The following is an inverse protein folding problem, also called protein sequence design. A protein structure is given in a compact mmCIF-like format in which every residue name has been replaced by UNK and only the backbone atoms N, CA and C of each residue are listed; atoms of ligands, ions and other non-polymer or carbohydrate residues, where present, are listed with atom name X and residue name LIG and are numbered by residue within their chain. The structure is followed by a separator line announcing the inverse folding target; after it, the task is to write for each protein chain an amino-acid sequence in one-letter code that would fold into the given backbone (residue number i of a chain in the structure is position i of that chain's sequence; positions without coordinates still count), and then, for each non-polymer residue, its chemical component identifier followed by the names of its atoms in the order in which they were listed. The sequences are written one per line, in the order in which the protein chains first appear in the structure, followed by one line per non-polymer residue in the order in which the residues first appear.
data_IF_835752981546
#
_entry.id   IF_835752981546
#
_cell.length_a   1.000
_cell.length_b   1.000
_cell.length_c   1.000
_cell.angle_alpha   90.00
_cell.angle_beta   90.00
_cell.angle_gamma   90.00
#
_symmetry.space_group_name_H-M   'P 1'
#
loop_
_entity.id
_entity.type
_entity.pdbx_description
1 polymer ?
#
# COMPACT_ATOMS: atom_id res chain seq x y z
N UNK A 1 -57.25 -5.32 -27.67
CA UNK A 1 -56.40 -3.75 -28.41
C UNK A 1 -55.35 -3.81 -26.81
N UNK A 2 -54.51 -4.24 -26.88
CA UNK A 2 -53.25 -4.25 -27.94
C UNK A 2 -53.05 -2.78 -28.21
N UNK A 3 -51.52 -2.57 -27.39
CA UNK A 3 -50.76 -1.52 -27.83
C UNK A 3 -49.73 -1.89 -26.62
N UNK A 4 -48.32 -3.30 -26.70
CA UNK A 4 -47.87 -3.12 -27.60
C UNK A 4 -46.30 -1.46 -26.97
N UNK A 5 -45.38 -1.97 -26.05
CA UNK A 5 -44.19 -1.48 -26.58
C UNK A 5 -43.15 -2.17 -25.54
N UNK A 6 -42.15 -2.55 -26.31
CA UNK A 6 -40.70 -3.61 -25.94
C UNK A 6 -39.85 -2.61 -26.02
N UNK A 7 -38.83 -2.68 -24.48
CA UNK A 7 -38.12 -1.74 -24.38
C UNK A 7 -36.45 -2.82 -23.81
N UNK A 8 -36.09 -3.42 -24.66
CA UNK A 8 -34.92 -4.30 -25.00
C UNK A 8 -33.84 -2.93 -24.60
N UNK A 9 -32.99 -2.84 -23.87
CA UNK A 9 -31.68 -2.49 -24.27
C UNK A 9 -30.27 -3.21 -22.96
N UNK A 10 -29.84 -4.26 -23.90
CA UNK A 10 -28.70 -4.47 -23.42
C UNK A 10 -27.45 -3.23 -23.91
N UNK A 11 -26.56 -3.26 -22.60
CA UNK A 11 -25.46 -2.21 -22.90
C UNK A 11 -24.50 -2.89 -22.60
N UNK A 12 -23.59 -3.27 -23.73
CA UNK A 12 -22.05 -4.01 -23.90
C UNK A 12 -21.25 -2.49 -23.87
N UNK A 13 -19.72 -3.04 -23.03
CA UNK A 13 -18.83 -1.98 -23.39
C UNK A 13 -18.67 -0.49 -23.51
N UNK A 14 -18.46 -0.26 -22.20
CA UNK A 14 -16.87 0.83 -22.89
C UNK A 14 -15.88 0.62 -21.22
N UNK A 15 -14.81 -0.26 -21.33
CA UNK A 15 -13.82 -0.09 -20.54
C UNK A 15 -12.86 1.39 -21.05
N UNK A 16 -12.26 2.06 -20.11
CA UNK A 16 -11.79 2.71 -20.84
C UNK A 16 -10.71 2.59 -20.65
N UNK A 17 -9.82 2.01 -21.86
CA UNK A 17 -8.14 2.21 -21.75
C UNK A 17 -7.75 3.36 -21.82
N UNK A 18 -6.73 3.13 -20.08
CA UNK A 18 -5.70 3.97 -20.28
C UNK A 18 -4.66 3.60 -20.56
N UNK A 19 -3.99 4.58 -21.80
CA UNK A 19 -2.93 4.49 -22.15
C UNK A 19 -1.33 3.70 -21.87
N UNK A 20 -1.03 2.63 -21.94
CA UNK A 20 0.34 2.36 -21.95
C UNK A 20 1.32 3.63 -22.11
N UNK A 21 1.84 4.21 -21.68
CA UNK A 21 3.24 4.29 -21.62
C UNK A 21 3.99 3.20 -21.73
N UNK A 22 4.38 2.60 -22.80
CA UNK A 22 5.41 1.33 -22.37
C UNK A 22 6.64 2.41 -22.26
N UNK A 23 7.30 1.91 -21.14
CA UNK A 23 8.70 2.19 -20.61
C UNK A 23 8.80 0.68 -20.68
N UNK A 24 10.36 0.91 -21.23
CA UNK A 24 11.27 -0.29 -21.57
C UNK A 24 10.57 -0.91 -20.68
N UNK A 25 10.35 -2.09 -21.01
CA UNK A 25 10.67 -3.06 -19.80
C UNK A 25 12.07 -3.14 -19.83
N UNK A 26 12.68 -3.31 -18.86
CA UNK A 26 14.27 -3.89 -19.03
C UNK A 26 14.24 -5.02 -19.36
N UNK A 27 15.11 -5.99 -19.96
CA UNK A 27 14.63 -7.50 -20.18
C UNK A 27 14.81 -8.00 -18.74
N UNK A 28 13.73 -8.68 -18.19
CA UNK A 28 14.37 -9.53 -17.55
C UNK A 28 15.89 -10.38 -17.27
N UNK A 29 16.68 -9.34 -16.53
CA UNK A 29 18.40 -10.25 -16.39
C UNK A 29 17.85 -11.44 -15.73
N UNK A 30 18.39 -12.75 -16.29
CA UNK A 30 17.92 -14.06 -16.53
C UNK A 30 18.42 -13.90 -14.80
N UNK A 31 17.59 -15.14 -14.13
CA UNK A 31 18.50 -15.24 -12.97
C UNK A 31 19.45 -15.87 -12.96
N UNK A 32 20.47 -14.87 -12.65
CA UNK A 32 22.07 -15.81 -12.61
C UNK A 32 21.71 -16.95 -11.24
N UNK A 33 21.41 -17.70 -11.35
CA UNK A 33 21.43 -19.41 -10.42
C UNK A 33 22.75 -19.53 -9.60
N UNK A 34 23.32 -17.90 -9.06
CA UNK A 34 24.48 -17.92 -8.21
C UNK A 34 23.92 -19.27 -7.67
N UNK A 35 24.54 -20.16 -7.48
CA UNK A 35 24.68 -21.48 -6.50
C UNK A 35 24.83 -20.30 -5.09
N UNK A 36 23.55 -20.27 -4.40
CA UNK A 36 23.87 -19.05 -3.14
C UNK A 36 24.91 -19.98 -1.94
N UNK A 37 26.29 -19.72 -2.03
CA UNK A 37 27.00 -20.61 -1.36
C UNK A 37 27.09 -19.86 0.07
N UNK A 38 25.95 -19.44 0.46
CA UNK A 38 25.93 -18.85 1.80
C UNK A 38 24.85 -19.46 2.81
N UNK A 39 24.49 -20.41 3.18
CA UNK A 39 23.31 -20.90 3.53
C UNK A 39 22.43 -20.53 4.89
N UNK A 40 23.70 -19.69 6.02
CA UNK A 40 23.12 -19.01 7.32
C UNK A 40 22.36 -17.39 6.41
N UNK A 41 23.10 -17.03 5.31
CA UNK A 41 22.46 -15.63 4.94
C UNK A 41 21.42 -16.15 3.76
N UNK A 42 20.78 -16.90 3.42
CA UNK A 42 20.10 -17.10 2.38
C UNK A 42 19.00 -17.78 3.68
N UNK A 43 19.37 -18.64 4.52
CA UNK A 43 17.87 -19.23 5.72
C UNK A 43 17.42 -17.87 5.97
N UNK A 44 18.72 -16.93 7.03
CA UNK A 44 17.71 -15.66 7.38
C UNK A 44 17.03 -14.43 6.47
N UNK A 45 17.40 -14.51 5.54
CA UNK A 45 16.52 -13.67 4.56
C UNK A 45 15.05 -14.22 4.66
N UNK A 46 14.95 -15.64 4.14
CA UNK A 46 14.05 -16.25 3.82
C UNK A 46 12.96 -16.02 5.05
N UNK A 47 13.22 -16.40 6.15
CA UNK A 47 13.30 -16.00 7.28
C UNK A 47 12.37 -14.64 7.64
N UNK A 48 13.19 -13.35 6.88
CA UNK A 48 12.61 -12.16 7.36
C UNK A 48 11.42 -11.78 6.30
N UNK A 49 11.78 -12.77 4.94
CA UNK A 49 10.86 -12.49 3.81
C UNK A 49 9.52 -13.19 4.54
N UNK A 50 9.40 -14.49 5.27
CA UNK A 50 8.64 -14.48 5.99
C UNK A 50 7.63 -14.10 6.81
N UNK A 51 8.43 -13.32 7.94
CA UNK A 51 8.15 -12.24 8.77
C UNK A 51 7.68 -10.61 8.18
N UNK A 52 7.98 -10.35 7.39
CA UNK A 52 7.31 -9.30 6.73
C UNK A 52 6.19 -9.49 5.35
N UNK A 53 6.00 -10.60 5.61
CA UNK A 53 5.02 -10.76 4.67
C UNK A 53 3.62 -11.03 5.95
N UNK A 54 3.90 -11.74 6.86
CA UNK A 54 2.81 -11.69 8.03
C UNK A 54 2.51 -10.73 8.67
N UNK A 55 3.67 -9.26 8.94
CA UNK A 55 3.41 -8.05 9.24
C UNK A 55 2.65 -7.52 8.06
N UNK A 56 2.63 -7.81 7.08
CA UNK A 56 2.22 -6.77 5.60
C UNK A 56 0.14 -7.49 6.03
N UNK A 57 0.33 -8.91 5.80
CA UNK A 57 -1.04 -9.19 6.18
C UNK A 57 -1.93 -8.63 7.44
N UNK A 58 -1.18 -8.86 8.27
CA UNK A 58 -1.55 -8.08 9.42
C UNK A 58 -2.07 -6.43 9.58
N UNK A 59 -1.20 -5.69 8.92
CA UNK A 59 -1.58 -4.16 8.20
C UNK A 59 -2.68 -3.94 7.26
N UNK A 60 -2.80 -5.19 6.40
CA UNK A 60 -4.18 -4.93 5.61
C UNK A 60 -5.61 -5.12 6.52
N UNK A 61 -5.42 -6.19 6.92
CA UNK A 61 -6.19 -6.50 8.11
C UNK A 61 -7.01 -5.57 8.77
N UNK A 62 -6.07 -5.11 9.56
CA UNK A 62 -5.73 -4.03 10.02
C UNK A 62 -6.95 -2.34 9.41
N UNK A 63 -6.54 -2.06 8.33
CA UNK A 63 -7.08 -1.25 7.13
C UNK A 63 -8.63 -1.47 7.61
N UNK A 64 -8.97 -2.83 6.46
CA UNK A 64 -10.23 -2.86 7.05
C UNK A 64 -11.09 -2.84 8.29
N UNK A 65 -10.32 -3.65 9.41
CA UNK A 65 -11.01 -3.09 10.34
C UNK A 65 -11.55 -1.60 10.96
N UNK A 66 -10.34 -0.89 10.53
CA UNK A 66 -10.44 0.37 10.86
C UNK A 66 -11.63 0.94 9.99
N UNK A 67 -11.77 1.04 9.04
CA UNK A 67 -13.02 1.37 7.86
C UNK A 67 -13.78 0.38 8.60
N UNK A 68 -14.03 -0.26 8.99
CA UNK A 68 -15.39 -1.10 9.75
C UNK A 68 -15.78 -0.35 10.99
N UNK A 69 -14.76 -0.14 11.53
CA UNK A 69 -15.12 1.02 12.66
C UNK A 69 -15.40 2.12 12.73
N UNK A 70 -14.58 2.41 11.55
CA UNK A 70 -15.15 3.98 11.47
C UNK A 70 -17.00 4.48 10.74
N UNK A 71 -17.14 3.31 10.09
CA UNK A 71 -18.29 3.18 9.51
C UNK A 71 -19.44 2.55 11.10
N UNK A 72 -18.99 2.37 11.79
CA UNK A 72 -19.83 2.05 12.73
C UNK A 72 -20.09 3.26 13.66
N UNK A 73 -18.39 3.98 13.89
CA UNK A 73 -19.27 5.59 14.41
C UNK A 73 -20.45 6.21 13.71
N UNK A 74 -19.75 6.35 12.51
CA UNK A 74 -20.99 7.18 11.61
C UNK A 74 -22.17 6.78 11.56
N UNK A 75 -22.95 5.62 11.95
CA UNK A 75 -24.00 4.48 12.22
C UNK A 75 -24.42 5.39 13.65
N UNK A 76 -23.88 5.17 14.33
CA UNK A 76 -23.69 5.62 15.88
C UNK A 76 -24.43 6.76 15.96
N UNK A 77 -23.76 7.57 15.29
CA UNK A 77 -24.09 9.32 14.83
C UNK A 77 -24.81 9.18 14.43
N UNK A 78 -24.96 8.60 13.56
CA UNK A 78 -26.59 8.86 12.96
C UNK A 78 -27.65 8.91 13.90
N UNK A 79 -27.44 7.68 14.57
CA UNK A 79 -28.70 7.07 14.78
C UNK A 79 -29.17 8.13 16.45
N UNK A 80 -27.66 8.40 17.13
CA UNK A 80 -28.01 9.37 18.09
C UNK A 80 -28.52 10.85 17.23
N UNK A 81 -28.48 11.29 16.43
CA UNK A 81 -29.14 12.29 15.53
C UNK A 81 -30.18 11.82 15.46
N UNK A 82 -30.93 11.07 14.64
CA UNK A 82 -32.47 10.57 14.52
C UNK A 82 -33.18 10.71 16.13
N UNK A 83 -32.98 10.20 16.97
CA UNK A 83 -33.09 9.99 18.00
C UNK A 83 -33.26 11.60 19.03
N UNK A 84 -32.55 12.65 18.47
CA UNK A 84 -32.48 13.88 18.98
C UNK A 84 -33.91 14.67 18.32
N UNK A 85 -33.61 14.05 17.08
CA UNK A 85 -35.20 15.37 16.00
C UNK A 85 -36.10 14.12 16.48
N UNK A 86 -36.41 12.83 16.56
CA UNK A 86 -37.42 12.30 17.73
C UNK A 86 -37.62 12.61 18.85
N UNK A 87 -36.86 13.35 19.70
CA UNK A 87 -37.53 13.69 20.93
C UNK A 87 -38.04 15.38 20.63
N UNK A 88 -37.05 16.06 19.78
CA UNK A 88 -38.25 17.15 19.89
C UNK A 88 -39.12 17.37 19.06
N UNK A 89 -39.51 16.35 18.09
CA UNK A 89 -40.79 15.97 17.50
C UNK A 89 -42.12 15.93 19.10
N UNK A 90 -41.74 14.82 19.00
CA UNK A 90 -42.32 14.23 20.68
C UNK A 90 -42.48 15.68 21.83
N UNK A 91 -41.32 16.51 21.92
CA UNK A 91 -41.32 18.02 23.02
C UNK A 91 -42.59 18.75 22.06
N UNK A 92 -42.59 19.00 20.88
CA UNK A 92 -44.17 20.19 20.38
C UNK A 92 -44.87 19.36 20.19
N UNK A 93 -45.35 17.77 20.08
CA UNK A 93 -46.35 17.21 20.81
C UNK A 93 -46.84 17.09 21.86
N UNK A 94 -45.98 17.43 22.92
CA UNK A 94 -46.39 17.34 24.19
C UNK A 94 -46.64 18.61 25.07
N UNK A 95 -46.01 19.84 24.33
CA UNK A 95 -46.75 20.90 24.20
C UNK A 95 -48.03 21.29 23.48
N UNK A 96 -48.57 20.92 22.63
CA UNK A 96 -49.76 21.06 21.70
C UNK A 96 -50.62 20.41 22.47
N UNK A 97 -50.44 19.10 23.72
CA UNK A 97 -51.32 18.39 24.30
C UNK A 97 -51.55 18.98 25.37
N UNK A 98 -50.25 19.60 26.42
CA UNK A 98 -50.90 20.31 27.22
C UNK A 98 -51.69 21.67 27.23
N UNK A 99 -51.69 22.57 26.04
CA UNK A 99 -52.12 23.46 25.61
C UNK A 99 -53.60 23.29 25.40
N UNK A 100 -54.08 22.15 24.85
CA UNK A 100 -55.18 21.41 24.88
C UNK A 100 -55.92 20.85 25.99
N UNK A 101 -55.07 20.15 26.65
CA UNK A 101 -55.61 20.30 28.38
C UNK A 101 -56.39 21.02 29.25
N UNK A 102 -55.33 22.25 28.48
CA UNK A 102 -55.62 23.81 28.98
C UNK A 102 -56.87 24.49 28.68
N UNK A 103 -56.97 24.09 27.70
CA UNK A 103 -58.44 24.86 27.21
C UNK A 103 -59.45 23.47 27.40
N UNK A 104 -59.19 22.36 27.57
CA UNK A 104 -60.39 21.62 27.73
C UNK A 104 -61.02 21.87 29.37
N UNK A 105 -59.76 22.33 29.78
CA UNK A 105 -60.27 23.19 31.89
C UNK A 105 -60.76 23.98 31.72
N UNK A 106 -60.40 24.59 30.78
CA UNK A 106 -61.37 26.22 30.64
C UNK A 106 -62.48 25.92 30.47
N UNK A 107 -62.52 25.12 29.34
CA UNK A 107 -63.93 24.88 28.81
C UNK A 107 -65.13 24.23 29.86
N UNK A 108 -64.65 23.08 30.71
CA UNK A 108 -64.96 22.48 31.37
C UNK A 108 -65.32 23.23 32.71
N UNK A 109 -64.66 24.50 33.08
CA UNK A 109 -64.68 25.55 33.90
C UNK A 109 -66.04 25.90 33.71
N UNK A 110 -66.11 26.99 32.60
CA UNK A 110 -67.14 27.42 31.73
C UNK A 110 -68.57 26.40 31.63
N UNK A 111 -68.43 25.21 31.27
CA UNK A 111 -69.67 24.16 31.60
C UNK A 111 -70.23 24.12 32.62
N UNK A 112 -69.36 24.42 33.57
CA UNK A 112 -69.49 23.70 35.23
C UNK A 112 -70.44 25.07 35.57
N UNK A 113 -70.24 26.18 35.64
CA UNK A 113 -70.93 27.76 35.80
C UNK A 113 -71.93 27.65 34.81
N UNK A 114 -72.50 26.99 33.51
CA UNK A 114 -73.53 27.03 33.09
C UNK A 114 -74.75 26.12 33.40
N UNK A 115 -74.14 24.84 33.81
CA UNK A 115 -74.41 23.86 34.55
C UNK A 115 -75.35 24.81 35.86
N UNK A 116 -74.39 25.05 36.45
CA UNK A 116 -75.03 25.19 38.12
C UNK A 116 -75.74 26.60 37.91
N UNK A 117 -75.19 27.52 37.21
CA UNK A 117 -76.47 28.62 36.93
C UNK A 117 -77.94 28.41 36.00
N UNK A 118 -78.09 27.54 35.43
CA UNK A 118 -79.43 26.60 34.49
C UNK A 118 -79.83 26.02 36.10
N UNK A 119 -79.33 25.44 36.87
CA UNK A 119 -79.93 24.67 37.81
C UNK A 119 -80.53 25.61 38.91
N UNK A 120 -80.05 26.79 38.91
CA UNK A 120 -80.62 27.69 39.73
C UNK A 120 -81.71 28.17 39.27
N UNK A 121 -81.71 28.53 37.64
CA UNK A 121 -82.82 29.14 37.51
C UNK A 121 -84.31 28.09 37.15
N UNK A 122 -83.66 26.87 36.86
CA UNK A 122 -84.88 25.83 36.97
C UNK A 122 -85.62 25.69 38.57
N UNK A 123 -84.12 25.99 39.40
CA UNK A 123 -85.01 25.85 41.08
C UNK A 123 -85.97 27.20 41.37
N UNK A 124 -85.82 28.02 40.60
CA UNK A 124 -86.52 29.44 41.26
C UNK A 124 -87.58 28.87 39.88
N UNK A 125 -87.66 28.70 38.99
CA UNK A 125 -89.04 28.02 38.26
C UNK A 125 -90.04 27.42 38.98
N UNK A 126 -89.34 26.46 39.89
CA UNK A 126 -90.06 25.17 40.33
C UNK A 126 -90.64 26.13 41.84
N UNK A 127 -89.71 26.59 42.59
CA UNK A 127 -89.96 27.59 43.42
C UNK A 127 -91.66 28.24 43.15
N UNK A 128 -91.28 29.21 41.77
CA UNK A 128 -92.67 29.75 41.41
C UNK A 128 -93.84 28.91 41.29
N UNK A 129 -93.51 28.09 40.72
CA UNK A 129 -94.42 27.02 40.72
C UNK A 129 -95.07 26.08 42.03
N UNK A 130 -94.44 26.21 42.66
CA UNK A 130 -94.70 26.24 44.16
C UNK A 130 -95.58 26.58 44.60
N UNK A 131 -94.85 28.43 45.24
CA UNK A 131 -95.22 29.58 45.87
C UNK A 131 -97.01 29.58 45.34
N UNK A 132 -97.10 29.57 43.92
CA UNK A 132 -98.43 29.78 43.48
C UNK A 132 -99.44 28.27 43.79
N UNK A 133 -99.03 27.25 44.38
CA UNK A 133 -99.82 26.39 44.88
C UNK A 133 -100.41 26.72 46.31
N UNK A 134 -99.11 27.23 46.87
CA UNK A 134 -98.95 27.13 48.27
C UNK A 134 -99.71 28.71 48.95
N UNK A 135 -99.67 29.54 48.19
CA UNK A 135 -100.96 31.14 48.62
C UNK A 135 -102.27 30.59 48.44
N UNK A 136 -102.64 30.03 47.82
CA UNK A 136 -103.99 29.28 47.63
C UNK A 136 -104.24 28.34 49.26
N UNK A 137 -103.88 28.27 50.35
CA UNK A 137 -103.83 27.81 51.77
C UNK A 137 -104.14 28.38 52.77
N UNK A 138 -104.82 29.85 52.28
CA UNK A 138 -105.70 30.47 52.97
C UNK A 138 -106.77 31.36 51.74
N UNK A 139 -108.02 30.37 52.55
CA UNK A 139 -109.05 30.36 51.08
C UNK A 139 -109.47 32.96 51.55
N UNK A 140 -109.61 33.17 50.24
CA UNK A 140 -109.65 34.41 50.10
C UNK A 140 -111.40 33.79 50.79
N UNK A 141 -112.30 35.21 51.00
CA UNK A 141 -113.78 34.80 51.36
C UNK A 141 -114.38 35.04 50.46
N UNK A 142 -114.20 35.61 49.01
CA UNK A 142 -115.03 35.84 48.09
C UNK A 142 -114.92 34.65 46.74
N UNK A 143 -115.40 33.62 46.68
CA UNK A 143 -115.66 33.30 45.87
C UNK A 143 -115.52 33.35 43.95
N UNK A 144 -115.08 34.77 43.83
CA UNK A 144 -115.56 35.36 42.18
C UNK A 144 -113.82 35.63 42.35
N UNK A 145 -112.98 36.53 43.44
CA UNK A 145 -111.84 36.76 43.96
C UNK A 145 -110.97 35.17 43.14
N UNK A 146 -110.99 33.76 44.14
CA UNK A 146 -110.22 32.79 43.51
C UNK A 146 -110.66 32.47 41.75
N UNK A 147 -111.65 32.82 41.01
CA UNK A 147 -111.60 32.18 40.11
C UNK A 147 -110.64 33.27 38.71
N UNK A 148 -110.82 34.89 39.30
CA UNK A 148 -109.80 35.36 38.23
C UNK A 148 -108.54 35.63 39.28
N UNK A 149 -108.56 35.00 40.11
CA UNK A 149 -106.99 34.76 40.51
C UNK A 149 -106.49 33.37 39.91
N UNK A 150 -107.42 32.18 39.61
CA UNK A 150 -107.29 31.06 38.76
C UNK A 150 -106.57 31.43 37.51
N UNK A 151 -107.52 32.24 36.47
CA UNK A 151 -107.29 32.58 35.06
C UNK A 151 -105.95 32.96 35.15
N UNK A 152 -105.50 33.66 35.74
CA UNK A 152 -104.14 34.45 35.31
C UNK A 152 -103.02 33.26 36.31
N UNK A 153 -103.04 32.64 37.03
CA UNK A 153 -101.92 31.88 37.38
C UNK A 153 -102.05 30.40 36.40
N UNK A 154 -102.99 29.90 36.35
CA UNK A 154 -103.01 28.91 35.16
C UNK A 154 -101.96 28.93 34.04
N UNK A 155 -102.52 30.26 33.18
CA UNK A 155 -101.26 30.63 32.42
C UNK A 155 -99.62 30.61 32.51
N UNK A 156 -99.71 31.33 33.58
CA UNK A 156 -98.24 31.48 34.75
C UNK A 156 -97.82 30.21 34.84
N UNK A 157 -97.99 28.89 35.34
CA UNK A 157 -97.60 27.92 35.89
C UNK A 157 -97.48 27.03 34.71
N UNK A 158 -98.43 27.06 33.60
CA UNK A 158 -97.95 26.13 32.24
C UNK A 158 -96.48 26.90 31.54
N UNK A 159 -96.34 28.60 31.77
CA UNK A 159 -95.22 29.07 30.90
C UNK A 159 -94.36 28.20 32.01
N UNK A 160 -94.01 28.77 33.32
CA UNK A 160 -93.21 28.15 34.19
C UNK A 160 -92.43 26.53 33.84
N UNK A 161 -93.91 26.04 33.98
CA UNK A 161 -93.45 24.31 33.73
C UNK A 161 -92.89 23.97 32.41
N UNK A 162 -93.04 24.65 31.22
CA UNK A 162 -92.45 24.82 29.38
C UNK A 162 -90.60 25.40 29.96
N UNK A 163 -90.78 26.24 30.76
CA UNK A 163 -88.74 27.05 31.03
C UNK A 163 -88.51 25.85 31.90
N UNK A 164 -89.53 24.96 32.91
CA UNK A 164 -88.72 24.12 33.34
C UNK A 164 -88.38 22.61 32.67
N UNK A 165 -88.97 22.48 31.60
CA UNK A 165 -88.88 21.54 30.90
C UNK A 165 -87.97 21.84 29.67
N UNK A 166 -87.87 23.10 29.65
CA UNK A 166 -86.58 23.63 28.10
C UNK A 166 -85.15 23.73 29.00
N UNK A 167 -85.25 24.11 30.23
CA UNK A 167 -83.88 24.26 31.29
C UNK A 167 -83.68 22.32 31.78
N UNK A 168 -84.27 21.36 31.42
CA UNK A 168 -84.03 20.26 31.70
C UNK A 168 -83.14 19.41 30.10
N UNK A 169 -83.45 20.10 29.33
CA UNK A 169 -83.29 19.54 28.15
C UNK A 169 -81.40 20.72 28.02
N UNK A 170 -81.54 21.55 28.11
CA UNK A 170 -80.61 22.45 28.47
C UNK A 170 -79.46 21.85 29.13
N UNK A 171 -79.97 21.50 30.32
CA UNK A 171 -78.97 20.70 31.14
C UNK A 171 -78.29 19.43 30.54
N UNK A 172 -79.23 18.71 30.50
CA UNK A 172 -78.81 17.39 29.77
C UNK A 172 -77.55 17.65 28.57
N UNK A 173 -78.09 18.65 27.56
CA UNK A 173 -77.03 19.08 26.98
C UNK A 173 -75.82 19.38 27.16
N UNK A 174 -75.81 20.47 27.85
CA UNK A 174 -74.62 20.73 29.02
C UNK A 174 -73.89 19.47 29.82
N UNK A 175 -74.43 18.38 30.46
CA UNK A 175 -74.07 17.94 30.84
C UNK A 175 -73.11 16.30 29.80
N UNK A 176 -74.18 16.57 28.54
CA UNK A 176 -73.28 15.56 27.79
C UNK A 176 -72.05 16.18 27.22
N UNK A 177 -72.05 17.11 26.68
CA UNK A 177 -70.59 18.31 26.32
C UNK A 177 -69.61 18.58 27.22
N UNK A 178 -69.78 18.38 28.53
CA UNK A 178 -69.15 18.32 29.84
C UNK A 178 -69.03 16.84 30.16
N UNK A 179 -69.43 15.60 29.95
CA UNK A 179 -68.63 13.95 29.95
C UNK A 179 -67.91 14.04 28.82
N UNK A 180 -67.69 14.55 27.63
CA UNK A 180 -67.09 14.56 26.21
C UNK A 180 -66.03 15.04 26.51
N UNK A 181 -66.05 16.63 27.24
CA UNK A 181 -64.68 16.70 27.69
C UNK A 181 -63.88 15.88 28.38
N UNK A 182 -64.49 15.31 29.67
CA UNK A 182 -64.00 14.79 30.84
C UNK A 182 -63.11 13.56 30.28
N UNK A 183 -63.77 13.02 29.00
CA UNK A 183 -63.03 11.54 28.44
C UNK A 183 -62.33 12.24 27.40
N UNK A 184 -62.37 13.48 26.18
CA UNK A 184 -60.84 13.58 25.55
C UNK A 184 -59.59 14.66 26.90
N UNK A 185 -59.54 15.09 27.63
CA UNK A 185 -58.96 15.13 28.74
C UNK A 185 -58.28 13.69 29.07
N UNK A 186 -59.14 12.64 29.50
CA UNK A 186 -58.73 11.50 29.80
C UNK A 186 -57.36 10.56 28.70
N UNK A 187 -58.08 10.58 27.48
CA UNK A 187 -57.34 10.28 26.69
C UNK A 187 -55.91 11.31 26.03
N UNK A 188 -56.37 12.26 26.30
CA UNK A 188 -54.90 12.71 26.26
C UNK A 188 -53.97 13.20 27.44
N UNK A 189 -54.29 12.85 28.44
CA UNK A 189 -53.27 12.48 29.66
C UNK A 189 -52.73 10.63 29.25
N UNK A 190 -53.56 9.72 29.18
CA UNK A 190 -53.08 8.68 28.65
C UNK A 190 -51.83 8.61 26.88
N UNK A 191 -52.21 9.47 26.33
CA UNK A 191 -51.12 10.03 25.40
C UNK A 191 -49.75 10.41 25.87
N UNK A 192 -49.90 11.40 26.94
CA UNK A 192 -49.22 11.85 27.24
C UNK A 192 -47.94 11.23 28.06
N UNK A 193 -48.70 10.25 29.33
CA UNK A 193 -48.10 9.55 29.61
C UNK A 193 -47.31 8.34 28.70
N UNK A 194 -47.46 8.04 27.40
CA UNK A 194 -46.88 7.33 26.35
C UNK A 194 -45.44 7.90 26.28
N UNK A 195 -46.28 9.51 26.08
CA UNK A 195 -44.51 10.25 25.51
C UNK A 195 -43.80 9.85 26.53
N UNK A 196 -44.11 10.23 27.78
CA UNK A 196 -43.56 9.94 28.90
C UNK A 196 -41.93 8.68 28.86
N UNK A 197 -43.40 7.89 28.98
CA UNK A 197 -42.45 6.65 28.57
C UNK A 197 -41.29 6.78 27.73
N UNK A 198 -41.73 6.66 26.56
CA UNK A 198 -41.13 6.65 25.27
C UNK A 198 -39.62 8.04 25.05
N UNK A 199 -39.81 9.36 26.26
CA UNK A 199 -38.51 9.67 26.30
C UNK A 199 -37.71 9.17 27.31
N UNK A 200 -38.28 8.25 28.41
CA UNK A 200 -37.56 7.74 29.30
C UNK A 200 -36.85 6.62 28.64
N UNK A 201 -37.35 5.45 27.53
CA UNK A 201 -36.31 4.54 27.02
C UNK A 201 -35.78 5.30 26.02
N UNK A 202 -35.74 6.65 25.10
CA UNK A 202 -34.93 7.58 24.40
C UNK A 202 -33.97 7.63 24.85
N UNK A 203 -34.05 8.40 26.30
CA UNK A 203 -32.62 8.83 26.89
C UNK A 203 -31.98 7.44 27.39
N UNK A 204 -32.08 6.29 27.71
CA UNK A 204 -31.65 5.29 28.73
C UNK A 204 -30.86 4.65 27.05
N UNK A 205 -31.01 4.47 25.79
CA UNK A 205 -31.03 4.22 24.48
C UNK A 205 -29.65 5.16 23.90
N UNK A 206 -29.86 6.78 23.93
CA UNK A 206 -28.92 7.74 24.28
C UNK A 206 -27.97 7.13 24.85
N UNK A 207 -28.22 7.01 26.65
CA UNK A 207 -27.10 6.92 26.81
C UNK A 207 -26.04 5.70 26.57
N UNK A 208 -26.37 4.17 26.21
CA UNK A 208 -26.09 3.05 25.50
C UNK A 208 -25.62 3.39 23.95
N UNK A 209 -26.06 3.97 23.35
CA UNK A 209 -25.22 4.62 22.11
C UNK A 209 -23.92 5.31 22.35
N UNK A 210 -24.59 6.22 23.32
CA UNK A 210 -22.93 7.32 23.69
C UNK A 210 -21.75 6.43 23.89
N UNK A 211 -21.96 5.53 25.22
CA UNK A 211 -21.41 4.96 25.42
C UNK A 211 -20.54 3.88 24.22
N UNK A 212 -21.18 3.41 23.57
CA UNK A 212 -21.13 2.37 22.54
C UNK A 212 -20.11 3.28 21.00
N UNK A 213 -20.23 4.55 21.45
CA UNK A 213 -19.84 5.65 20.43
C UNK A 213 -18.33 6.12 20.86
N UNK A 214 -18.11 6.10 22.57
CA UNK A 214 -16.93 6.29 22.88
C UNK A 214 -16.17 5.07 22.91
N UNK A 215 -16.32 4.00 22.97
CA UNK A 215 -16.26 2.64 22.79
C UNK A 215 -15.47 2.23 21.26
N UNK A 216 -16.16 2.86 20.33
CA UNK A 216 -15.85 2.24 19.38
C UNK A 216 -14.77 3.30 18.84
N UNK A 217 -14.36 4.73 19.29
CA UNK A 217 -13.72 5.59 19.50
C UNK A 217 -12.12 5.44 19.72
N UNK A 218 -12.54 4.34 21.07
CA UNK A 218 -11.31 4.41 21.79
C UNK A 218 -10.45 3.08 21.39
N UNK A 219 -11.45 1.93 20.74
CA UNK A 219 -11.16 1.14 20.26
C UNK A 219 -10.44 1.38 18.57
N UNK A 220 -10.46 2.61 18.14
CA UNK A 220 -10.25 3.15 16.97
C UNK A 220 -8.67 3.45 17.12
N UNK A 221 -8.77 4.19 18.42
CA UNK A 221 -7.44 4.89 18.49
C UNK A 221 -6.45 3.75 18.95
N UNK A 222 -6.47 2.56 19.79
CA UNK A 222 -5.91 1.74 20.15
C UNK A 222 -5.25 0.75 18.89
N UNK A 223 -6.46 0.81 17.80
CA UNK A 223 -6.04 0.34 16.36
C UNK A 223 -5.51 0.89 15.94
N UNK A 224 -5.16 2.28 15.68
CA UNK A 224 -4.42 3.36 15.23
C UNK A 224 -2.67 3.10 15.59
N UNK A 225 -2.94 2.83 16.86
CA UNK A 225 -1.66 2.68 17.55
C UNK A 225 -1.26 1.50 17.48
N UNK A 226 -1.77 0.22 17.50
CA UNK A 226 -1.21 -1.03 17.03
C UNK A 226 -0.79 -0.68 15.81
N UNK A 227 -1.28 -0.15 14.77
CA UNK A 227 -0.98 0.13 13.18
C UNK A 227 0.31 0.56 13.30
N UNK A 228 0.81 1.77 13.50
CA UNK A 228 1.69 2.71 13.46
C UNK A 228 3.10 1.80 14.40
N UNK A 229 2.89 1.24 15.28
CA UNK A 229 3.68 -0.12 16.04
C UNK A 229 3.98 -1.18 14.68
N UNK A 230 3.37 -1.83 14.38
CA UNK A 230 3.21 -2.64 13.58
C UNK A 230 3.76 -1.76 12.07
N UNK A 231 3.77 -0.93 11.51
CA UNK A 231 3.96 -0.57 10.49
C UNK A 231 6.23 0.02 10.86
N UNK A 232 6.30 0.28 12.06
CA UNK A 232 7.69 0.49 12.26
C UNK A 232 8.15 -0.46 12.71
N UNK A 233 7.75 -1.96 13.03
CA UNK A 233 8.44 -3.25 12.87
C UNK A 233 8.44 -3.30 11.63
N UNK A 234 7.47 -3.69 10.50
CA UNK A 234 7.94 -3.46 9.44
C UNK A 234 8.78 -2.66 8.49
N UNK A 235 9.18 -1.40 8.60
CA UNK A 235 10.79 -0.69 8.58
C UNK A 235 11.41 -1.09 8.58
N UNK A 236 11.77 -1.55 10.34
CA UNK A 236 12.85 -2.42 10.88
C UNK A 236 13.10 -3.65 10.24
N UNK A 237 12.00 -4.45 9.55
CA UNK A 237 12.28 -5.83 8.73
C UNK A 237 12.84 -5.52 7.56
N UNK A 238 12.44 -4.22 6.65
CA UNK A 238 12.66 -4.17 5.47
C UNK A 238 13.91 -3.75 5.76
N UNK A 239 14.62 -2.76 6.26
CA UNK A 239 16.10 -2.45 6.42
C UNK A 239 17.01 -3.32 6.95
N UNK A 240 16.60 -4.68 7.83
CA UNK A 240 17.51 -5.69 7.80
C UNK A 240 17.01 -6.55 7.00
N UNK A 241 16.23 -6.30 6.23
CA UNK A 241 16.01 -7.60 4.67
C UNK A 241 17.28 -6.74 3.39
N UNK A 242 16.74 -5.91 3.34
CA UNK A 242 17.81 -5.04 2.67
C UNK A 242 19.23 -5.27 2.90
N UNK A 243 19.76 -4.97 4.43
CA UNK A 243 21.38 -5.24 4.82
C UNK A 243 22.05 -6.75 4.62
N UNK A 244 20.73 -7.78 4.80
CA UNK A 244 21.63 -9.14 4.81
C UNK A 244 21.26 -9.44 2.65
N UNK A 245 20.41 -8.86 1.89
CA UNK A 245 20.74 -8.80 0.74
C UNK A 245 21.81 -8.13 0.12
N UNK A 246 22.22 -6.72 0.63
CA UNK A 246 23.91 -6.20 0.22
C UNK A 246 24.96 -7.36 1.14
N UNK A 247 25.17 -7.87 2.42
CA UNK A 247 25.43 -8.72 2.40
C UNK A 247 25.82 -10.09 1.84
N UNK A 248 24.66 -10.62 1.12
CA UNK A 248 24.80 -11.95 0.37
C UNK A 248 25.54 -11.40 -1.05
N UNK A 249 25.24 -10.31 -1.68
CA UNK A 249 25.63 -10.01 -2.54
C UNK A 249 27.62 -9.83 -2.46
N UNK A 250 27.45 -8.88 -1.36
CA UNK A 250 29.25 -8.80 -0.75
C UNK A 250 30.09 -9.91 -0.84
N UNK A 251 29.09 -10.62 -0.20
CA UNK A 251 30.11 -12.54 0.00
C UNK A 251 30.25 -13.24 -1.12
N UNK A 252 28.69 -13.28 -1.96
CA UNK A 252 28.94 -14.24 -3.63
C UNK A 252 30.31 -13.01 -4.32
N UNK A 253 30.62 -11.86 -4.53
CA UNK A 253 31.30 -11.02 -4.95
C UNK A 253 32.97 -11.67 -4.41
N UNK A 254 32.63 -11.94 -3.33
CA UNK A 254 33.88 -12.17 -2.73
C UNK A 254 34.71 -13.44 -3.08
N UNK A 255 33.75 -14.74 -3.00
CA UNK A 255 33.39 -16.13 -3.88
C UNK A 255 33.99 -15.99 -4.94
N UNK A 256 33.64 -15.40 -5.74
CA UNK A 256 33.85 -15.33 -7.04
C UNK A 256 35.78 -14.92 -7.55
N UNK A 257 35.86 -13.75 -6.85
CA UNK A 257 37.26 -13.08 -6.59
C UNK A 257 37.90 -14.44 -6.32
N UNK A 258 38.06 -14.66 -4.85
CA UNK A 258 38.73 -15.96 -4.51
C UNK A 258 38.98 -16.65 -5.52
N UNK A 259 37.84 -17.17 -5.87
CA UNK A 259 37.98 -18.68 -7.13
C UNK A 259 39.06 -18.46 -8.11
N UNK A 260 38.42 -16.84 -9.28
CA UNK A 260 39.70 -16.43 -9.86
C UNK A 260 41.40 -16.21 -9.46
N UNK A 261 41.39 -15.57 -8.18
CA UNK A 261 42.52 -15.48 -7.67
C UNK A 261 43.41 -16.85 -7.66
N UNK A 262 42.81 -17.98 -6.80
CA UNK A 262 43.50 -19.14 -6.83
C UNK A 262 43.57 -19.87 -8.13
N UNK A 263 42.96 -19.63 -9.03
CA UNK A 263 42.49 -20.40 -10.17
C UNK A 263 44.28 -19.42 -11.14
N UNK A 264 44.22 -18.38 -11.14
CA UNK A 264 45.05 -17.74 -11.62
C UNK A 264 46.53 -18.06 -10.64
N UNK A 265 46.28 -18.43 -9.57
CA UNK A 265 47.54 -18.56 -8.80
C UNK A 265 47.81 -20.33 -9.08
N UNK A 266 46.75 -20.97 -9.25
CA UNK A 266 47.05 -22.07 -9.58
C UNK A 266 47.78 -22.85 -11.25
N UNK A 267 47.29 -22.10 -12.02
CA UNK A 267 47.85 -21.73 -13.11
C UNK A 267 49.49 -20.96 -13.30
N UNK A 268 49.47 -19.82 -12.21
CA UNK A 268 51.37 -19.59 -12.41
C UNK A 268 52.03 -20.47 -11.85
N UNK A 269 51.54 -21.46 -10.76
CA UNK A 269 52.36 -22.66 -9.83
C UNK A 269 52.50 -23.84 -11.21
N UNK A 270 51.50 -23.98 -12.29
CA UNK A 270 52.28 -25.23 -13.11
C UNK A 270 52.93 -24.07 -14.33
N UNK A 271 52.91 -23.19 -14.75
CA UNK A 271 53.66 -22.63 -15.46
C UNK A 271 54.99 -22.47 -14.95
N UNK A 272 55.38 -22.31 -13.32
CA UNK A 272 57.19 -21.97 -13.18
C UNK A 272 57.78 -23.53 -13.05
N UNK A 273 56.48 -24.81 -13.62
CA UNK A 273 57.13 -25.92 -13.35
C UNK A 273 57.02 -26.54 -14.59
N UNK A 274 56.93 -26.13 -15.90
CA UNK A 274 56.79 -26.27 -17.10
C UNK A 274 58.54 -26.78 -17.87
N UNK A 275 58.45 -27.22 -18.87
CA UNK A 275 59.12 -27.45 -19.72
C UNK A 275 60.58 -26.44 -20.25
N UNK A 276 59.57 -25.63 -20.28
CA UNK A 276 60.71 -24.26 -21.04
C UNK A 276 60.66 -23.31 -19.42
N UNK A 277 60.06 -22.95 -18.39
CA UNK A 277 60.52 -22.56 -17.31
C UNK A 277 62.00 -23.03 -16.92
N UNK A 278 61.90 -24.05 -16.97
CA UNK A 278 63.28 -24.38 -16.38
C UNK A 278 64.69 -25.07 -16.87
N UNK A 279 64.35 -24.32 -18.19
CA UNK A 279 65.03 -23.43 -19.10
C UNK A 279 66.10 -22.50 -18.82
N UNK A 280 65.53 -21.48 -17.84
CA UNK A 280 65.81 -20.21 -17.38
C UNK A 280 67.40 -20.41 -17.25
N UNK A 281 68.35 -19.20 -18.23
CA UNK A 281 69.56 -19.58 -17.90
C UNK A 281 70.78 -20.12 -18.78
N UNK A 282 69.95 -21.06 -19.21
CA UNK A 282 70.33 -22.17 -20.39
C UNK A 282 70.39 -22.09 -21.99
N UNK A 283 69.15 -21.00 -22.46
CA UNK A 283 68.41 -21.07 -23.38
C UNK A 283 69.46 -20.51 -24.53
N UNK A 284 69.86 -21.55 -25.43
CA UNK A 284 70.98 -20.80 -26.31
C UNK A 284 70.69 -19.86 -26.95
N UNK A 285 71.54 -18.72 -28.14
CA UNK A 285 71.04 -17.81 -28.23
C UNK A 285 70.35 -18.22 -29.99
N UNK A 286 69.60 -17.47 -30.11
CA UNK A 286 68.74 -17.60 -31.60
C UNK A 286 69.85 -18.00 -32.69
N UNK A 287 71.23 -16.85 -32.65
CA UNK A 287 72.25 -16.53 -33.71
C UNK A 287 73.73 -17.16 -33.48
N UNK A 288 73.93 -17.95 -33.63
CA UNK A 288 75.88 -18.76 -32.83
C UNK A 288 76.46 -17.90 -33.23
N UNK A 289 76.53 -17.22 -33.74
CA UNK A 289 77.70 -15.98 -33.35
C UNK A 289 76.99 -14.44 -33.27
N UNK A 290 75.96 -14.29 -32.23
CA UNK A 290 75.06 -13.29 -32.44
C UNK A 290 75.96 -12.79 -31.24
N UNK A 291 75.87 -11.76 -30.88
CA UNK A 291 75.97 -10.40 -29.52
C UNK A 291 75.10 -9.73 -29.47
N UNK A 292 74.17 -9.45 -27.93
CA UNK A 292 73.16 -8.63 -27.64
C UNK A 292 74.34 -7.36 -27.74
N UNK A 293 72.99 -6.87 -28.76
CA UNK A 293 73.64 -5.03 -29.54
C UNK A 293 72.27 -3.91 -28.45
N UNK A 294 70.97 -4.54 -28.17
CA UNK A 294 69.82 -3.81 -28.31
C UNK A 294 69.56 -4.60 -26.94
N UNK A 295 69.47 -3.95 -25.78
CA UNK A 295 69.25 -4.60 -24.33
C UNK A 295 67.22 -4.38 -24.18
N UNK A 296 67.33 -5.41 -23.14
CA UNK A 296 65.81 -5.44 -22.76
C UNK A 296 65.59 -4.14 -21.52
N UNK A 297 64.38 -3.65 -21.98
CA UNK A 297 63.89 -2.91 -20.60
C UNK A 297 63.94 -1.17 -20.98
N UNK A 298 64.10 -0.06 -19.91
CA UNK A 298 63.65 1.39 -20.60
C UNK A 298 65.16 1.65 -21.08
N UNK A 299 64.71 2.68 -22.43
CA UNK A 299 66.16 2.60 -23.55
C UNK A 299 65.65 3.98 -23.59
N UNK A 300 66.53 4.78 -23.82
CA UNK A 300 66.43 6.22 -24.57
C UNK A 300 66.82 6.38 -26.13
N UNK A 301 65.36 6.84 -26.43
CA UNK A 301 65.65 6.73 -28.25
C UNK A 301 66.16 7.90 -29.15
N UNK A 302 66.73 7.51 -29.50
CA UNK A 302 67.79 9.58 -29.67
C UNK A 302 66.48 10.12 -30.87
N UNK A 303 65.77 9.01 -31.15
CA UNK A 303 64.93 9.84 -32.72
C UNK A 303 63.87 10.18 -32.45
N UNK A 304 62.97 9.86 -31.50
CA UNK A 304 61.73 10.24 -30.41
C UNK A 304 62.46 11.70 -29.65
N UNK A 305 63.68 11.61 -28.87
CA UNK A 305 63.63 12.40 -27.47
C UNK A 305 63.24 11.77 -26.17
N UNK A 306 62.71 10.10 -26.06
CA UNK A 306 61.97 9.55 -25.44
C UNK A 306 62.50 8.69 -24.30
N UNK A 307 62.39 7.85 -23.39
CA UNK A 307 62.56 6.99 -22.61
C UNK A 307 61.70 6.01 -23.61
N UNK A 308 61.59 4.76 -24.48
CA UNK A 308 61.02 3.71 -24.52
C UNK A 308 61.19 2.62 -23.89
N UNK A 309 60.33 1.44 -23.44
CA UNK A 309 60.21 0.39 -23.41
C UNK A 309 60.75 -0.61 -24.06
N UNK A 310 61.96 -1.30 -24.27
CA UNK A 310 61.61 -2.56 -25.45
C UNK A 310 61.66 -3.36 -24.49
N UNK A 311 60.83 -4.38 -25.05
CA UNK A 311 59.95 -5.55 -24.94
C UNK A 311 61.19 -6.89 -25.27
N UNK A 312 62.15 -6.59 -26.01
CA UNK A 312 62.89 -7.56 -26.49
C UNK A 312 64.54 -6.92 -26.36
N UNK A 313 65.40 -8.12 -26.82
CA UNK A 313 66.79 -7.72 -26.82
C UNK A 313 67.15 -7.68 -28.57
N UNK A 314 67.80 -6.78 -28.96
CA UNK A 314 68.63 -6.73 -30.43
C UNK A 314 69.85 -7.39 -30.52
N UNK A 315 69.93 -8.74 -31.33
CA UNK A 315 70.73 -9.64 -31.62
C UNK A 315 71.87 -9.43 -32.88
N UNK A 316 73.11 -9.39 -32.65
CA UNK A 316 74.02 -8.67 -34.00
C UNK A 316 73.73 -10.33 -35.00
N UNK A 317 73.73 -9.70 -36.05
CA UNK A 317 73.50 -11.05 -37.03
C UNK A 317 74.44 -10.79 -38.41
N UNK A 318 75.27 -11.51 -39.04
CA UNK A 318 76.01 -11.59 -40.30
C UNK A 318 75.01 -11.90 -41.34
N UNK A 319 75.37 -11.47 -42.17
CA UNK A 319 74.57 -11.37 -43.74
C UNK A 319 74.05 -12.68 -43.96
N UNK A 320 72.39 -12.66 -44.26
CA UNK A 320 72.14 -14.17 -44.52
C UNK A 320 71.80 -15.73 -43.28
N UNK A 321 72.87 -15.32 -41.96
CA UNK A 321 72.71 -16.00 -41.10
C UNK A 321 71.53 -16.51 -40.69
N UNK A 322 71.66 -17.99 -40.38
CA UNK A 322 70.62 -19.02 -40.06
C UNK A 322 69.97 -18.30 -38.22
N UNK A 323 68.76 -18.61 -38.60
CA UNK A 323 68.37 -17.92 -36.90
C UNK A 323 67.69 -18.73 -36.56
N UNK A 324 67.37 -19.59 -35.41
CA UNK A 324 67.76 -21.16 -35.37
C UNK A 324 66.00 -21.04 -33.65
N UNK A 325 65.63 -21.84 -33.48
CA UNK A 325 64.63 -22.05 -32.70
C UNK A 325 65.39 -22.13 -31.31
N UNK A 326 65.25 -21.62 -30.29
CA UNK A 326 65.49 -21.93 -29.23
C UNK A 326 65.42 -23.02 -28.09
N UNK A 327 64.74 -23.54 -28.23
CA UNK A 327 64.00 -24.34 -27.25
C UNK A 327 62.86 -25.30 -28.27
N UNK A 328 62.44 -26.49 -28.18
CA UNK A 328 61.54 -26.94 -28.75
C UNK A 328 60.16 -26.31 -28.80
N UNK A 329 59.57 -26.88 -29.68
CA UNK A 329 57.82 -26.50 -29.61
C UNK A 329 57.11 -26.16 -30.68
N UNK A 330 56.26 -25.22 -30.87
CA UNK A 330 55.48 -25.47 -32.55
C UNK A 330 55.41 -24.10 -33.15
N UNK A 331 55.52 -23.91 -34.28
CA UNK A 331 55.25 -22.49 -34.55
C UNK A 331 53.97 -22.06 -34.55
N UNK A 332 53.86 -20.51 -33.70
CA UNK A 332 52.29 -20.28 -33.54
C UNK A 332 52.01 -18.90 -34.47
N UNK A 333 53.22 -18.40 -35.23
CA UNK A 333 52.64 -17.82 -36.42
C UNK A 333 54.44 -18.11 -36.95
N UNK A 334 54.65 -17.68 -38.41
CA UNK A 334 55.62 -17.59 -39.34
C UNK A 334 55.05 -16.37 -40.51
N UNK A 335 55.21 -15.15 -40.28
CA UNK A 335 54.87 -14.32 -41.37
C UNK A 335 55.06 -12.73 -41.41
N UNK A 336 54.81 -11.40 -41.84
CA UNK A 336 54.83 -9.97 -41.47
C UNK A 336 54.14 -9.49 -40.20
N UNK A 337 54.77 -9.05 -39.27
CA UNK A 337 53.87 -8.07 -38.78
C UNK A 337 54.16 -6.72 -38.24
N UNK A 338 53.43 -5.56 -38.33
CA UNK A 338 53.54 -4.19 -38.27
C UNK A 338 55.04 -4.18 -37.19
N UNK A 339 55.38 -3.38 -37.61
CA UNK A 339 56.58 -2.74 -36.30
C UNK A 339 57.68 -4.33 -36.16
N UNK A 340 57.46 -5.45 -36.13
CA UNK A 340 58.39 -6.91 -36.53
C UNK A 340 58.94 -7.00 -37.37
N UNK A 341 58.33 -6.52 -38.62
CA UNK A 341 58.30 -7.10 -40.37
C UNK A 341 58.61 -9.01 -40.10
N UNK A 342 59.34 -9.68 -40.83
CA UNK A 342 59.07 -10.70 -40.98
C UNK A 342 59.69 -11.26 -39.42
N UNK A 343 58.51 -12.11 -38.91
CA UNK A 343 58.85 -12.94 -37.71
C UNK A 343 58.40 -14.14 -37.66
N UNK A 344 58.74 -14.73 -36.73
CA UNK A 344 58.56 -16.38 -36.20
C UNK A 344 58.45 -16.17 -34.90
N UNK A 345 57.14 -16.46 -34.66
CA UNK A 345 56.83 -17.09 -32.96
C UNK A 345 56.81 -18.87 -32.92
N UNK A 346 57.40 -18.56 -31.78
CA UNK A 346 57.03 -20.13 -31.36
C UNK A 346 56.73 -20.79 -29.53
N UNK A 347 55.96 -21.70 -30.03
CA UNK A 347 54.80 -21.74 -28.63
C UNK A 347 55.39 -22.80 -28.44
N UNK A 348 56.45 -22.72 -26.47
CA UNK A 348 56.56 -23.73 -25.83
C UNK A 348 56.26 -24.58 -25.06
N UNK A 349 55.03 -24.45 -25.50
CA UNK A 349 53.52 -24.70 -24.10
C UNK A 349 53.77 -24.35 -23.05
N UNK A 350 52.88 -24.38 -21.60
CA UNK A 350 52.30 -23.88 -20.84
C UNK A 350 52.66 -22.58 -20.89
N UNK A 351 52.13 -21.60 -21.78
CA UNK A 351 52.24 -20.38 -22.13
C UNK A 351 53.48 -19.30 -22.29
N UNK A 352 54.73 -20.30 -22.78
CA UNK A 352 56.07 -19.47 -23.02
C UNK A 352 55.63 -19.23 -24.71
N UNK A 353 56.55 -18.30 -24.65
CA UNK A 353 56.78 -17.99 -26.55
C UNK A 353 57.65 -17.16 -26.49
N UNK A 354 58.74 -17.46 -27.72
CA UNK A 354 59.50 -17.04 -28.15
C UNK A 354 59.42 -16.40 -29.65
N UNK A 355 59.84 -14.97 -29.92
CA UNK A 355 59.48 -14.46 -31.11
C UNK A 355 60.93 -13.90 -31.65
N UNK A 356 60.93 -14.18 -32.84
CA UNK A 356 62.51 -13.51 -33.69
C UNK A 356 62.13 -13.11 -34.84
N UNK A 357 62.16 -11.81 -34.47
CA UNK A 357 62.22 -10.72 -36.23
C UNK A 357 63.12 -9.93 -36.67
N UNK A 358 62.29 -9.04 -37.53
CA UNK A 358 63.26 -8.53 -38.86
C UNK A 358 63.94 -9.54 -39.36
N UNK A 359 63.82 -10.95 -39.68
CA UNK A 359 64.01 -11.90 -41.04
C UNK A 359 64.38 -11.58 -41.89
N UNK A 360 65.29 -11.60 -43.06
CA UNK A 360 65.48 -12.05 -44.35
C UNK A 360 64.55 -12.68 -44.75
N UNK A 361 64.43 -14.22 -44.67
CA UNK A 361 63.84 -14.79 -45.07
C UNK A 361 62.81 -16.05 -44.13
N UNK A 362 61.93 -16.30 -44.35
CA UNK A 362 60.88 -17.21 -43.22
C UNK A 362 61.23 -18.88 -43.68
N UNK A 363 61.94 -19.46 -42.58
CA UNK A 363 62.07 -20.74 -43.04
C UNK A 363 60.99 -22.02 -42.02
N UNK A 364 60.13 -21.70 -41.71
CA UNK A 364 58.90 -22.53 -41.30
C UNK A 364 57.60 -21.85 -41.46
N UNK A 365 56.71 -22.73 -41.59
CA UNK A 365 55.54 -22.58 -41.61
C UNK A 365 54.67 -22.62 -40.09
N UNK A 366 53.50 -21.98 -40.15
CA UNK A 366 52.67 -21.88 -39.32
C UNK A 366 52.08 -23.28 -38.93
N UNK A 367 52.13 -23.76 -37.72
CA UNK A 367 51.81 -24.95 -37.07
C UNK A 367 53.08 -26.23 -37.08
N UNK A 368 53.93 -25.91 -37.80
CA UNK A 368 55.34 -27.06 -37.80
C UNK A 368 55.82 -27.01 -36.37
N UNK A 369 56.04 -28.40 -36.02
CA UNK A 369 56.96 -28.77 -35.12
C UNK A 369 58.23 -28.22 -34.63
N UNK A 370 58.79 -27.42 -33.98
CA UNK A 370 60.61 -27.41 -34.02
C UNK A 370 61.42 -27.80 -32.89
N UNK A 371 62.10 -28.17 -32.73
CA UNK A 371 63.30 -29.08 -31.79
C UNK A 371 64.38 -27.69 -32.05
N UNK A 372 65.26 -27.37 -30.44
CA UNK A 372 66.01 -26.23 -30.10
C UNK A 372 67.43 -26.35 -31.05
N UNK A 373 67.68 -25.30 -31.72
CA UNK A 373 68.87 -25.36 -32.64
C UNK A 373 67.69 -25.55 -34.58
N UNK A 374 66.89 -25.57 -34.64
CA UNK A 374 66.20 -26.03 -35.86
C UNK A 374 66.11 -24.66 -36.89
N UNK A 375 66.48 -24.44 -37.88
CA UNK A 375 66.55 -23.30 -38.33
C UNK A 375 64.64 -22.68 -38.40
N UNK A 376 64.87 -21.60 -38.07
CA UNK A 376 63.44 -20.75 -38.19
C UNK A 376 63.18 -19.75 -39.17
N UNK A 377 64.30 -19.34 -40.05
CA UNK A 377 64.39 -18.03 -41.00
C UNK A 377 66.16 -17.63 -41.47
N UNK A 378 66.06 -16.98 -41.93
CA UNK A 378 67.86 -16.27 -42.21
C UNK A 378 67.53 -14.51 -42.27
N UNK A 379 68.81 -14.33 -41.67
CA UNK A 379 68.63 -12.94 -41.57
C UNK A 379 68.48 -12.49 -43.07
N UNK A 380 68.73 -10.78 -43.25
CA UNK A 380 68.96 -10.06 -44.60
C UNK A 380 70.12 -10.11 -45.06
N UNK A 381 70.40 -9.10 -45.62
CA UNK A 381 71.64 -8.91 -46.67
C UNK A 381 72.45 -7.87 -46.04
N UNK A 382 71.58 -7.19 -45.18
CA UNK A 382 72.17 -6.07 -44.69
C UNK A 382 72.60 -6.05 -43.36
N UNK A 383 72.95 -6.95 -42.58
CA UNK A 383 73.09 -7.53 -41.53
C UNK A 383 72.57 -7.04 -40.19
N UNK A 384 70.85 -6.65 -40.76
CA UNK A 384 70.06 -6.00 -39.56
C UNK A 384 70.35 -7.05 -38.75
N UNK A 385 70.45 -6.66 -37.18
CA UNK A 385 70.16 -6.92 -35.83
C UNK A 385 68.90 -7.91 -35.67
N UNK A 386 68.76 -8.97 -35.60
CA UNK A 386 67.42 -9.84 -35.57
C UNK A 386 66.99 -9.50 -33.92
N UNK A 387 65.49 -8.86 -33.93
CA UNK A 387 64.62 -8.79 -32.53
C UNK A 387 64.63 -10.14 -31.80
N UNK A 388 64.77 -10.02 -30.50
CA UNK A 388 64.41 -11.70 -29.87
C UNK A 388 63.62 -11.60 -28.45
N UNK A 389 62.79 -12.20 -28.57
CA UNK A 389 61.82 -11.69 -27.51
C UNK A 389 61.25 -12.84 -26.61
N UNK A 390 60.92 -12.72 -25.30
CA UNK A 390 60.48 -13.85 -24.33
C UNK A 390 59.31 -13.41 -23.71
N UNK A 391 58.28 -14.44 -24.14
CA UNK A 391 56.57 -13.83 -23.35
C UNK A 391 56.81 -15.06 -22.35
N UNK A 392 56.26 -14.64 -21.27
CA UNK A 392 55.37 -15.31 -19.96
C UNK A 392 54.29 -15.24 -20.73
N UNK A 393 52.81 -15.92 -20.56
CA UNK A 393 51.71 -15.26 -21.00
C UNK A 393 51.64 -14.18 -22.05
N UNK A 394 51.50 -13.30 -21.59
CA UNK A 394 50.81 -11.49 -22.22
C UNK A 394 52.23 -10.94 -22.14
N UNK A 395 53.06 -11.48 -20.98
CA UNK A 395 54.03 -10.18 -20.92
C UNK A 395 55.13 -10.87 -20.94
N UNK A 396 56.15 -9.64 -21.56
CA UNK A 396 57.36 -9.88 -22.60
C UNK A 396 58.42 -9.79 -20.70
N UNK A 397 59.09 -10.89 -21.20
CA UNK A 397 60.26 -11.41 -19.99
C UNK A 397 61.51 -10.85 -20.63
N UNK A 398 62.77 -10.28 -19.33
CA UNK A 398 63.90 -10.12 -20.02
C UNK A 398 64.63 -11.30 -20.78
N UNK A 399 64.79 -11.35 -22.29
CA UNK A 399 65.63 -12.59 -22.25
C UNK A 399 66.93 -12.88 -22.09
N UNK A 400 67.86 -12.10 -21.37
CA UNK A 400 68.77 -12.07 -20.97
C UNK A 400 69.12 -13.02 -19.64
N UNK A 401 68.02 -13.14 -19.22
CA UNK A 401 67.84 -13.79 -17.91
C UNK A 401 67.55 -15.46 -18.10
N UNK A 402 67.51 -15.47 -19.49
CA UNK A 402 67.05 -16.81 -19.87
C UNK A 402 68.13 -17.70 -20.93
N UNK A 403 68.66 -16.86 -21.55
CA UNK A 403 69.76 -16.75 -22.77
C UNK A 403 71.26 -17.18 -21.68
N UNK A 404 72.20 -18.51 -22.21
CA UNK A 404 73.24 -18.93 -21.49
C UNK A 404 73.71 -17.90 -21.70
N UNK A 405 75.08 -17.59 -20.73
CA UNK A 405 76.39 -16.60 -21.18
C UNK A 405 77.52 -17.66 -22.01
#
# INVERSE_FOLDING_TARGET
MALNSIFLFGFFFFVPTLLHASLPVAAPVPPVSAVIKAPKLSDRLSDLRKKIVEVEGGLLDGVRSHQQLQSNVKKIQLLLKLQKEERELGRKRMAELEKTIGDLEQRRGTLHDRISGQQDSVRKFLMGIRKSKDDRLIPPSDPAALMKEEKLESPRRKMLANLVGRGFKELEALRVDMADADHLELKIQDEKQQLVYLFQDLNEQEGVLELNKQLQVDLLQKKHEERLSRLENYRKLKSSEAQVEKMLVEFNARLELEQVVATERAVSKAMMQSAFAKLKGTVPFPISSGRVVGSFGRTFDPKSGLYVFKKGVDISASKGETVKAVAPGRIAYSGELPDYGRVTIVDHGDHFYTLCAHLGELGRKKGEAVKAGDPLGKTDDLGTPVYFEIRARNVAVNPLQWLSN
#
